data_IF_381085685011
#
_entry.id   IF_381085685011
#
_cell.length_a   1.000
_cell.length_b   1.000
_cell.length_c   1.000
_cell.angle_alpha   90.00
_cell.angle_beta   90.00
_cell.angle_gamma   90.00
#
_symmetry.space_group_name_H-M   'P 1'
#
loop_
_entity.id
_entity.type
_entity.pdbx_description
1 polymer ?
#
# COMPACT_ATOMS: atom_id res chain seq x y z
N UNK A 1 -6.97 -5.99 6.76
CA UNK A 1 -6.23 -4.74 7.13
C UNK A 1 -5.26 -5.22 8.21
N UNK A 2 -5.88 -5.76 9.60
CA UNK A 2 -5.14 -6.37 10.52
C UNK A 2 -3.68 -6.66 9.99
N UNK A 3 -3.80 -7.98 9.29
CA UNK A 3 -2.77 -8.74 8.58
C UNK A 3 -1.43 -7.98 8.42
N UNK A 4 -1.76 -6.30 7.05
CA UNK A 4 -1.20 -5.64 6.47
C UNK A 4 -0.46 -4.91 7.77
N UNK A 5 -1.23 -4.51 8.63
CA UNK A 5 -0.15 -3.54 9.78
C UNK A 5 0.76 -5.03 10.49
N UNK A 6 0.05 -6.06 10.84
CA UNK A 6 1.17 -6.60 11.28
C UNK A 6 2.65 -7.24 10.36
N UNK A 7 2.33 -6.61 8.93
CA UNK A 7 3.35 -6.87 8.09
C UNK A 7 4.26 -5.86 7.91
N UNK A 8 3.55 -4.69 7.91
CA UNK A 8 4.18 -3.11 8.64
C UNK A 8 5.06 -3.25 9.49
N UNK A 9 4.79 -3.50 10.35
CA UNK A 9 5.34 -4.03 12.13
C UNK A 9 6.66 -4.86 11.85
N UNK A 10 6.83 -5.33 10.18
CA UNK A 10 8.19 -5.89 10.28
C UNK A 10 9.26 -5.27 9.70
N UNK A 11 8.56 -4.31 9.23
CA UNK A 11 9.63 -3.17 8.61
C UNK A 11 9.74 -2.01 9.75
N UNK A 12 9.17 -2.09 10.83
CA UNK A 12 9.37 -0.75 11.78
C UNK A 12 11.47 -0.24 11.43
N UNK A 13 11.92 0.77 11.59
CA UNK A 13 12.98 0.83 11.83
C UNK A 13 14.05 0.42 10.87
N UNK A 14 13.34 -0.02 9.79
CA UNK A 14 14.05 -0.82 8.21
C UNK A 14 14.20 0.12 7.31
N UNK A 15 13.65 1.01 7.02
CA UNK A 15 12.96 2.09 6.05
C UNK A 15 13.48 3.27 5.56
N UNK A 16 14.00 3.44 6.88
CA UNK A 16 14.72 5.09 6.63
C UNK A 16 13.62 6.02 6.71
N UNK A 17 13.43 7.40 5.87
CA UNK A 17 12.67 8.26 6.21
C UNK A 17 11.50 7.57 5.91
N UNK A 18 11.39 6.40 4.88
CA UNK A 18 10.30 5.97 4.48
C UNK A 18 9.03 5.55 5.53
N UNK A 19 7.81 5.29 5.41
CA UNK A 19 7.05 4.71 6.32
C UNK A 19 7.23 3.14 6.37
N UNK A 20 6.80 2.54 7.55
CA UNK A 20 6.53 1.46 7.38
C UNK A 20 5.46 -0.01 6.92
N UNK A 21 5.18 0.40 5.63
CA UNK A 21 4.02 -0.01 5.07
C UNK A 21 3.73 -1.74 5.34
N UNK A 22 2.29 -1.88 5.41
CA UNK A 22 2.23 -3.67 4.88
C UNK A 22 0.73 -3.46 3.92
N UNK A 23 0.97 -4.65 3.15
CA UNK A 23 0.00 -4.58 1.82
C UNK A 23 -0.58 -6.21 1.71
N UNK A 24 -1.28 -6.64 1.71
CA UNK A 24 -1.83 -7.86 1.20
C UNK A 24 -3.10 -7.48 0.19
N UNK A 25 -3.08 -8.46 -0.72
CA UNK A 25 -3.92 -8.58 -2.19
C UNK A 25 -4.63 -10.05 -1.82
N UNK A 26 -6.25 -10.31 -1.56
CA UNK A 26 -6.89 -10.90 -1.81
C UNK A 26 -8.21 -10.90 -2.63
N UNK A 27 -8.10 -12.11 -2.98
CA UNK A 27 -9.41 -12.54 -4.25
C UNK A 27 -9.77 -13.78 -3.54
N UNK A 28 -11.83 -13.44 -3.35
CA UNK A 28 -12.57 -14.50 -3.10
C UNK A 28 -12.28 -15.41 -1.94
N UNK A 29 -12.02 -14.30 -0.74
CA UNK A 29 -11.83 -14.93 0.48
C UNK A 29 -9.78 -15.58 0.77
N UNK A 30 -9.07 -15.60 -0.60
CA UNK A 30 -8.01 -15.98 -0.36
C UNK A 30 -6.85 -14.82 -0.94
N UNK A 31 -5.73 -14.98 0.34
CA UNK A 31 -4.56 -13.71 0.23
C UNK A 31 -3.79 -14.68 -0.75
N UNK A 32 -3.68 -13.60 -1.78
CA UNK A 32 -2.65 -13.83 -3.11
C UNK A 32 -1.72 -13.70 -2.91
N UNK A 33 -1.63 -12.38 -2.23
CA UNK A 33 0.65 -11.63 -2.32
C UNK A 33 0.25 -10.49 -0.92
N UNK A 34 1.14 -11.18 -0.49
CA UNK A 34 1.79 -10.03 0.96
C UNK A 34 2.86 -9.47 0.98
N UNK A 35 2.89 -8.50 1.42
CA UNK A 35 4.27 -7.48 1.41
C UNK A 35 4.47 -6.44 2.11
N UNK A 36 5.91 -5.94 2.67
CA UNK A 36 5.53 -4.78 3.60
C UNK A 36 6.60 -3.49 2.43
N UNK A 37 7.27 -2.64 3.16
CA UNK A 37 7.66 -1.72 2.90
C UNK A 37 9.59 -2.18 2.91
N UNK A 38 10.20 -2.67 2.02
CA UNK A 38 12.14 -2.59 2.32
C UNK A 38 12.79 -1.95 2.47
N UNK A 39 13.81 -1.61 3.03
CA UNK A 39 14.91 -0.73 2.82
C UNK A 39 14.92 0.18 1.67
N UNK A 40 15.64 1.57 1.48
CA UNK A 40 15.76 2.13 1.07
C UNK A 40 16.44 1.82 -0.51
N UNK A 41 15.64 2.14 -1.88
CA UNK A 41 15.39 1.77 -2.69
C UNK A 41 15.15 0.20 -3.56
N UNK A 42 14.65 -0.37 -2.49
CA UNK A 42 13.84 -1.77 -2.46
C UNK A 42 12.26 -1.08 -2.46
N UNK A 43 11.38 -2.53 -2.77
CA UNK A 43 9.80 -2.30 -2.95
C UNK A 43 9.47 -1.71 -2.12
N UNK A 44 8.44 -1.15 -2.25
CA UNK A 44 7.27 -0.75 -1.83
C UNK A 44 6.54 -1.67 -0.78
N UNK A 45 5.62 -2.11 -0.37
CA UNK A 45 4.75 -2.86 -0.17
C UNK A 45 3.85 -3.31 -0.79
N UNK A 46 2.98 -2.49 -1.85
CA UNK A 46 2.05 -3.09 -2.71
C UNK A 46 3.02 -3.93 -4.00
N UNK A 47 3.80 -3.31 -4.25
CA UNK A 47 5.12 -4.11 -5.15
C UNK A 47 5.64 -5.19 -5.24
N UNK A 48 5.78 -5.08 -3.38
CA UNK A 48 6.44 -6.41 -2.71
C UNK A 48 5.46 -7.43 -3.13
N UNK A 49 4.01 -7.10 -2.27
CA UNK A 49 3.02 -7.83 -2.41
C UNK A 49 2.42 -8.18 -3.54
N UNK A 50 2.46 -7.33 -4.53
CA UNK A 50 2.44 -7.30 -6.45
C UNK A 50 3.28 -8.53 -6.78
N UNK A 51 4.43 -8.83 -6.56
CA UNK A 51 5.60 -9.52 -6.91
C UNK A 51 5.53 -10.83 -6.14
N UNK A 52 5.01 -10.66 -4.88
CA UNK A 52 4.98 -12.34 -4.19
C UNK A 52 3.57 -12.61 -5.04
N UNK A 53 2.58 -12.33 -4.60
CA UNK A 53 1.70 -12.95 -5.68
C UNK A 53 1.79 -13.66 -7.12
N UNK A 54 2.43 -12.93 -7.87
CA UNK A 54 3.10 -12.97 -9.71
C UNK A 54 4.03 -14.07 -9.39
N UNK A 55 5.10 -14.73 -8.35
CA UNK A 55 5.83 -15.46 -8.03
C UNK A 55 5.08 -16.88 -8.41
N UNK A 56 4.03 -16.40 -7.24
CA UNK A 56 2.96 -17.63 -7.16
C UNK A 56 2.05 -17.90 -8.48
N UNK A 57 2.00 -17.39 -9.47
CA UNK A 57 0.89 -17.56 -10.37
C UNK A 57 -0.16 -17.23 -10.69
N UNK A 58 -0.46 -16.32 -9.79
CA UNK A 58 -1.51 -15.46 -9.65
C UNK A 58 -2.29 -14.44 -10.51
N UNK A 59 -3.56 -14.48 -10.99
CA UNK A 59 -4.07 -12.93 -11.74
C UNK A 59 -4.59 -11.95 -10.06
N UNK A 60 -3.99 -10.91 -10.51
CA UNK A 60 -4.71 -9.88 -9.68
C UNK A 60 -5.66 -8.99 -9.90
N UNK A 61 -6.31 -9.69 -11.40
CA UNK A 61 -7.46 -8.83 -12.01
C UNK A 61 -8.49 -9.18 -10.86
N UNK A 62 -9.32 -8.56 -10.66
CA UNK A 62 -10.61 -8.16 -9.86
C UNK A 62 -10.27 -8.45 -8.42
N UNK A 63 -9.29 -8.50 -8.24
CA UNK A 63 -8.98 -9.04 -6.92
C UNK A 63 -9.33 -7.42 -6.12
N UNK A 64 -8.98 -7.81 -4.35
CA UNK A 64 -8.92 -6.41 -3.25
C UNK A 64 -7.46 -6.24 -2.99
N UNK A 65 -7.01 -5.14 -2.52
CA UNK A 65 -5.25 -4.53 -2.06
C UNK A 65 -6.19 -3.84 -0.79
N UNK A 66 -4.94 -4.27 -0.01
CA UNK A 66 -5.82 -3.54 1.11
C UNK A 66 -4.00 -3.39 2.10
N UNK A 67 -3.92 -1.84 1.85
CA UNK A 67 -2.91 -1.11 2.19
C UNK A 67 -2.76 -0.40 3.76
N UNK A 68 -1.86 -0.01 4.36
CA UNK A 68 -1.91 0.91 5.46
C UNK A 68 -1.83 2.51 5.32
N UNK A 69 -1.52 2.79 4.02
CA UNK A 69 -0.74 4.22 3.32
C UNK A 69 -1.48 4.02 2.45
N UNK A 70 -1.90 5.43 1.80
CA UNK A 70 -2.31 5.65 1.04
C UNK A 70 -0.77 5.29 -0.30
N UNK A 71 -1.22 4.21 -1.34
CA UNK A 71 -0.29 4.22 -2.65
C UNK A 71 0.62 5.49 -3.25
N UNK A 72 1.47 5.28 -3.46
CA UNK A 72 2.89 6.49 -3.89
C UNK A 72 1.68 6.93 -5.55
N UNK A 73 1.74 8.16 -5.56
CA UNK A 73 1.57 8.72 -6.84
C UNK A 73 1.98 9.30 -7.69
N UNK A 74 3.53 8.81 -7.36
CA UNK A 74 4.50 9.60 -8.71
C UNK A 74 6.05 8.51 -8.70
N UNK A 75 6.39 8.85 -9.66
CA UNK A 75 7.79 7.76 -10.26
C UNK A 75 8.51 8.65 -9.85
N UNK A 76 8.97 7.63 -8.27
CA UNK A 76 10.45 8.03 -8.07
C UNK A 76 11.87 7.15 -7.62
N UNK A 77 12.48 7.07 -6.87
CA UNK A 77 13.20 5.77 -6.96
C UNK A 77 12.77 4.35 -7.82
N UNK A 78 11.57 4.07 -7.44
CA UNK A 78 10.62 2.99 -7.45
C UNK A 78 9.27 3.80 -8.61
N UNK A 79 8.60 3.26 -9.83
CA UNK A 79 7.36 3.21 -10.27
C UNK A 79 6.00 3.55 -9.39
N UNK A 80 5.61 4.08 -9.60
CA UNK A 80 4.25 4.95 -9.03
C UNK A 80 3.37 3.10 -8.52
N UNK A 81 3.08 3.19 -7.55
CA UNK A 81 2.48 2.01 -6.68
C UNK A 81 0.85 2.50 -7.22
N UNK A 82 0.12 3.03 -7.26
CA UNK A 82 -0.82 3.68 -7.73
C UNK A 82 -1.24 3.14 -9.32
N UNK A 83 -0.31 3.73 -10.04
CA UNK A 83 0.16 3.55 -11.43
C UNK A 83 -0.35 1.55 -11.45
N UNK A 84 0.71 1.06 -11.10
CA UNK A 84 0.55 -0.45 -11.12
C UNK A 84 -0.34 -0.81 -10.84
N UNK A 85 -1.05 -0.77 -9.57
CA UNK A 85 -2.68 -0.97 -9.42
C UNK A 85 -3.27 -0.89 -10.10
N UNK A 86 -3.73 -0.25 -11.07
CA UNK A 86 -4.55 -0.18 -11.77
C UNK A 86 -4.09 -0.51 -13.31
N UNK A 87 -2.69 -0.69 -13.80
CA UNK A 87 -2.38 -1.70 -14.73
C UNK A 87 -2.44 -3.22 -14.80
N UNK A 88 -2.78 -3.67 -13.32
CA UNK A 88 -2.37 -4.83 -13.18
C UNK A 88 -4.46 -5.31 -12.55
N UNK A 89 -5.31 -4.37 -13.25
CA UNK A 89 -6.61 -4.35 -13.09
C UNK A 89 -7.27 -5.10 -11.34
N UNK A 90 -6.69 -4.02 -10.46
CA UNK A 90 -7.07 -4.76 -9.48
C UNK A 90 -8.35 -3.70 -8.79
N UNK A 91 -9.25 -4.24 -8.59
CA UNK A 91 -10.72 -3.53 -8.76
C UNK A 91 -10.90 -2.69 -7.45
N UNK A 92 -10.47 -2.80 -6.36
CA UNK A 92 -10.79 -2.62 -4.88
C UNK A 92 -9.62 -2.35 -4.05
N UNK A 93 -9.44 -0.88 -3.72
CA UNK A 93 -8.25 -0.72 -2.47
C UNK A 93 -9.10 -0.23 -1.62
N UNK A 94 -8.32 -0.91 -0.37
CA UNK A 94 -8.95 -0.25 0.99
C UNK A 94 -7.25 -0.05 1.67
N UNK A 95 -7.76 1.07 2.68
CA UNK A 95 -6.67 2.36 2.84
C UNK A 95 -6.98 2.59 4.21
N UNK A 96 -6.04 2.10 5.12
CA UNK A 96 -6.54 3.13 6.44
C UNK A 96 -6.15 4.92 6.71
N UNK A 97 -4.97 4.84 6.11
CA UNK A 97 -4.78 6.49 6.37
C UNK A 97 -4.39 6.57 4.82
N UNK A 98 -4.11 8.04 4.44
CA UNK A 98 -4.08 8.96 3.50
C UNK A 98 -2.39 9.43 4.01
N UNK A 99 -1.38 9.30 2.69
CA UNK A 99 0.20 9.79 3.09
C UNK A 99 -0.43 11.10 3.32
N UNK A 100 0.53 11.72 4.48
CA UNK A 100 0.99 12.63 4.94
C UNK A 100 1.56 14.06 3.52
N UNK A 101 2.27 13.10 2.71
CA UNK A 101 3.82 13.52 1.77
C UNK A 101 3.08 14.94 0.93
N UNK A 102 3.03 15.41 0.57
CA UNK A 102 2.17 16.78 0.16
C UNK A 102 2.37 16.34 -1.60
N UNK A 103 3.24 15.57 -2.23
CA UNK A 103 3.00 15.19 -3.27
C UNK A 103 2.55 13.95 -3.38
N UNK A 104 2.04 13.46 -2.42
CA UNK A 104 1.16 11.84 -2.38
C UNK A 104 -0.23 11.94 -1.67
N UNK A 105 -0.84 12.87 -0.50
CA UNK A 105 -1.54 13.33 -0.10
C UNK A 105 -3.17 13.63 -1.40
N UNK A 106 -3.66 12.34 -1.35
CA UNK A 106 -5.15 12.04 -2.12
C UNK A 106 -4.76 11.40 -3.47
N UNK A 107 -3.50 12.27 -4.09
CA UNK A 107 -3.13 11.99 -5.86
C UNK A 107 -2.84 10.46 -5.85
N UNK A 108 -2.59 9.80 -4.96
CA UNK A 108 -2.72 8.35 -5.20
C UNK A 108 -3.82 7.85 -5.37
N UNK A 109 -4.79 8.13 -4.76
CA UNK A 109 -6.20 7.40 -4.41
C UNK A 109 -7.51 8.39 -5.77
N UNK A 110 -6.69 9.53 -6.48
CA UNK A 110 -6.70 10.39 -7.73
C UNK A 110 -7.02 9.26 -8.52
N UNK A 111 -5.25 9.02 -9.14
CA UNK A 111 -5.08 7.87 -9.90
C UNK A 111 -5.49 6.45 -10.07
N UNK A 112 -5.64 5.59 -8.84
CA UNK A 112 -6.50 4.74 -8.68
C UNK A 112 -8.36 4.58 -8.96
N UNK A 113 -9.18 6.27 -8.37
CA UNK A 113 -10.19 6.03 -9.38
C UNK A 113 -10.50 6.58 -10.61
N UNK A 114 -9.51 7.29 -10.89
CA UNK A 114 -9.10 7.70 -12.61
C UNK A 114 -8.97 6.44 -12.94
N UNK A 115 -8.14 5.06 -12.61
CA UNK A 115 -8.82 3.71 -12.97
C UNK A 115 -9.71 2.90 -13.21
N UNK A 116 -10.94 3.53 -12.52
CA UNK A 116 -11.87 2.77 -12.36
C UNK A 116 -11.80 1.90 -11.15
N UNK A 117 -11.13 2.26 -10.93
CA UNK A 117 -10.73 1.18 -9.19
C UNK A 117 -11.73 1.74 -7.83
N UNK A 118 -12.51 1.41 -7.50
CA UNK A 118 -13.46 1.46 -6.23
C UNK A 118 -12.38 1.69 -4.90
N UNK A 119 -11.96 3.09 -4.21
CA UNK A 119 -11.55 3.19 -3.22
C UNK A 119 -12.01 3.22 -1.88
N UNK A 120 -11.75 2.68 -0.84
CA UNK A 120 -12.34 2.73 0.40
C UNK A 120 -11.06 3.07 1.42
N UNK A 121 -11.67 4.35 2.70
CA UNK A 121 -10.83 5.03 3.08
C UNK A 121 -10.96 4.64 4.68
N UNK A 122 -10.21 4.69 5.57
CA UNK A 122 -10.17 4.91 7.27
C UNK A 122 -10.30 3.53 8.05
N UNK A 123 -9.64 2.45 7.32
CA UNK A 123 -10.52 1.30 7.70
C UNK A 123 -8.74 0.69 8.86
N UNK A 124 -9.54 0.67 10.12
CA UNK A 124 -8.65 0.52 11.13
C UNK A 124 -7.56 1.80 11.18
N UNK A 125 -8.16 2.67 10.69
CA UNK A 125 -7.25 4.21 11.00
C UNK A 125 -6.74 4.50 12.12
N UNK A 126 -6.98 4.09 13.25
CA UNK A 126 -6.52 4.36 14.46
C UNK A 126 -5.15 3.68 15.15
N UNK A 127 -5.37 2.41 14.01
CA UNK A 127 -4.47 1.60 14.57
C UNK A 127 -3.43 1.76 14.06
N UNK A 128 -3.74 2.08 12.73
CA UNK A 128 -2.41 2.47 11.81
C UNK A 128 -1.80 3.69 12.55
N UNK A 129 -2.61 4.99 12.73
CA UNK A 129 -1.90 6.30 13.26
C UNK A 129 -1.44 5.60 14.38
N UNK A 130 -1.22 5.04 15.10
CA UNK A 130 -1.24 5.05 16.63
C UNK A 130 0.50 4.02 16.04
N UNK A 131 0.08 2.91 15.37
CA UNK A 131 1.81 2.23 14.42
C UNK A 131 2.71 3.30 13.80
N UNK A 132 1.83 4.11 13.70
CA UNK A 132 3.18 5.42 12.39
C UNK A 132 3.33 6.65 13.19
N UNK A 133 2.96 6.34 14.49
CA UNK A 133 2.89 8.10 15.38
C UNK A 133 4.07 8.73 15.08
N UNK A 134 5.20 7.86 14.92
CA UNK A 134 6.86 8.43 14.92
C UNK A 134 6.92 9.38 13.69
N UNK A 135 6.77 8.58 12.75
CA UNK A 135 6.67 8.62 11.60
C UNK A 135 5.70 10.00 11.19
N UNK A 136 4.58 10.03 10.98
CA UNK A 136 3.37 11.53 10.85
C UNK A 136 3.79 12.33 11.41
N UNK A 137 4.28 12.91 13.06
CA UNK A 137 5.15 13.69 13.64
C UNK A 137 5.88 14.39 12.50
N UNK A 138 7.01 14.30 11.81
CA UNK A 138 7.56 14.79 10.69
C UNK A 138 6.46 15.84 9.97
N UNK A 139 4.95 15.29 9.64
CA UNK A 139 4.61 16.13 8.34
C UNK A 139 3.63 16.82 9.22
N UNK A 140 3.38 16.97 10.65
CA UNK A 140 2.64 18.20 11.53
C UNK A 140 3.47 19.31 11.94
#
# INVERSE_FOLDING_TARGET
MLRALQLGEQARNKTGDNPWVGCVIVNDGKVLGEGYTHAVGGPHAEAAAIQHAEAQGHSLAGSTLYCTVEPCSFHGRTPSCAKTIVEKNISHVVLAIRDPHPQVNGEGIRILKAGGISVREGIEELAVRRSLETWLKVYE
#
